data_IF_410948179538
#
_entry.id   IF_410948179538
#
_cell.length_a   1.000
_cell.length_b   1.000
_cell.length_c   1.000
_cell.angle_alpha   90.00
_cell.angle_beta   90.00
_cell.angle_gamma   90.00
#
_symmetry.space_group_name_H-M   'P 1'
#
loop_
_entity.id
_entity.type
_entity.pdbx_description
1 polymer ?
#
# COMPACT_ATOMS: atom_id res chain seq x y z
N UNK A 1 21.32 4.57 13.69
CA UNK A 1 21.17 3.00 13.98
C UNK A 1 21.95 2.93 15.49
N UNK A 2 21.67 2.24 16.33
CA UNK A 2 22.16 1.31 17.22
C UNK A 2 22.65 0.70 16.76
N UNK A 3 24.13 -0.16 17.52
CA UNK A 3 24.80 -1.05 17.38
C UNK A 3 24.68 -2.72 18.34
N UNK A 4 24.28 -2.88 17.95
CA UNK A 4 23.66 -4.53 18.85
C UNK A 4 24.84 -5.70 18.24
N UNK A 5 25.35 -6.53 19.09
CA UNK A 5 26.12 -7.96 18.89
C UNK A 5 24.88 -8.74 19.51
N UNK A 6 24.67 -9.37 18.09
CA UNK A 6 23.73 -10.36 18.50
C UNK A 6 24.48 -11.64 17.71
N UNK A 7 24.49 -13.02 18.07
CA UNK A 7 24.28 -14.36 17.06
C UNK A 7 23.22 -14.08 16.51
N UNK A 8 23.77 -14.85 15.43
CA UNK A 8 22.47 -14.89 14.32
C UNK A 8 22.77 -16.21 13.41
N UNK A 9 22.01 -17.14 13.20
CA UNK A 9 22.20 -18.19 12.61
C UNK A 9 22.45 -17.73 10.68
N UNK A 10 23.61 -18.03 10.77
CA UNK A 10 24.29 -17.47 9.19
C UNK A 10 23.89 -18.64 7.40
N UNK A 11 23.10 -19.55 7.98
CA UNK A 11 22.23 -19.93 7.05
C UNK A 11 21.07 -19.39 6.80
N UNK A 12 20.17 -19.49 7.70
CA UNK A 12 18.87 -17.92 7.82
C UNK A 12 19.59 -17.13 6.99
N UNK A 13 20.34 -16.50 7.66
CA UNK A 13 20.59 -15.08 7.28
C UNK A 13 21.08 -15.02 5.67
N UNK A 14 22.07 -16.07 5.12
CA UNK A 14 21.93 -16.14 3.67
C UNK A 14 20.64 -16.48 2.72
N UNK A 15 19.71 -17.64 3.33
CA UNK A 15 18.09 -17.41 2.71
C UNK A 15 17.74 -16.23 2.86
N UNK A 16 17.45 -15.26 3.77
CA UNK A 16 16.70 -13.83 4.03
C UNK A 16 17.57 -13.42 2.55
N UNK A 17 18.94 -13.19 2.44
CA UNK A 17 19.56 -12.38 1.36
C UNK A 17 19.45 -12.53 0.44
N UNK A 18 19.29 -14.04 -0.12
CA UNK A 18 18.73 -14.43 -1.52
C UNK A 18 17.16 -13.59 -1.47
N UNK A 19 16.21 -14.22 -0.92
CA UNK A 19 14.70 -13.48 -0.67
C UNK A 19 14.53 -12.34 -0.60
N UNK A 20 15.41 -11.34 -0.03
CA UNK A 20 15.56 -10.09 0.13
C UNK A 20 16.34 -9.19 -1.56
N UNK A 21 17.18 -10.00 -1.79
CA UNK A 21 17.82 -9.36 -2.76
C UNK A 21 19.47 -9.07 -2.33
N UNK A 22 19.65 -8.74 -0.91
CA UNK A 22 20.89 -7.40 -0.42
C UNK A 22 21.78 -8.58 -0.38
N UNK A 23 22.87 -7.46 0.07
CA UNK A 23 24.57 -7.89 -0.55
C UNK A 23 24.94 -7.83 0.87
N UNK A 24 24.62 -7.22 1.74
CA UNK A 24 24.97 -7.37 3.61
C UNK A 24 24.21 -7.67 4.25
N UNK A 25 24.98 -8.26 5.22
CA UNK A 25 24.27 -8.87 6.41
C UNK A 25 23.29 -7.98 7.11
N UNK A 26 23.59 -6.58 7.59
CA UNK A 26 22.88 -5.13 7.96
C UNK A 26 21.83 -5.23 7.14
N UNK A 27 21.92 -5.23 6.06
CA UNK A 27 20.58 -5.13 4.74
C UNK A 27 19.96 -5.47 4.74
N UNK A 28 20.30 -7.10 4.93
CA UNK A 28 19.02 -8.49 5.14
C UNK A 28 18.34 -8.23 6.41
N UNK A 29 19.33 -8.04 7.59
CA UNK A 29 18.60 -7.86 9.03
C UNK A 29 17.28 -6.81 9.42
N UNK A 30 17.40 -5.64 8.35
CA UNK A 30 16.86 -4.27 8.82
C UNK A 30 15.87 -4.24 7.54
N UNK A 31 15.78 -5.35 6.80
CA UNK A 31 15.02 -5.76 5.50
C UNK A 31 13.81 -6.53 6.10
N UNK A 32 14.25 -7.71 6.98
CA UNK A 32 13.61 -8.64 7.54
C UNK A 32 12.89 -8.38 8.71
N UNK A 33 13.50 -7.26 9.34
CA UNK A 33 12.55 -6.43 10.67
C UNK A 33 11.73 -5.42 9.92
N UNK A 34 11.82 -4.68 8.85
CA UNK A 34 10.86 -4.02 8.39
C UNK A 34 9.91 -4.65 7.35
N UNK A 35 9.66 -5.66 6.91
CA UNK A 35 8.99 -6.88 6.68
C UNK A 35 7.71 -7.39 7.74
N UNK A 36 8.71 -8.00 8.95
CA UNK A 36 8.08 -8.11 10.15
C UNK A 36 6.98 -7.21 10.61
N UNK A 37 7.63 -5.72 10.72
CA UNK A 37 6.97 -4.75 11.16
C UNK A 37 5.50 -4.39 10.37
N UNK A 38 5.80 -4.18 8.70
CA UNK A 38 4.30 -4.04 7.68
C UNK A 38 3.56 -5.13 7.60
N UNK A 39 4.14 -6.40 8.23
CA UNK A 39 3.10 -7.41 7.68
C UNK A 39 2.49 -7.50 9.08
N UNK A 40 3.13 -6.96 10.46
CA UNK A 40 2.34 -6.80 11.21
C UNK A 40 1.33 -6.36 11.35
N UNK A 41 1.38 -4.78 11.42
CA UNK A 41 1.06 -3.62 10.74
C UNK A 41 -0.93 -4.04 9.92
N UNK A 42 0.05 -4.79 8.96
CA UNK A 42 -1.82 -5.19 7.45
C UNK A 42 -2.27 -5.83 7.93
N UNK A 43 -1.60 -6.87 9.10
CA UNK A 43 -2.78 -7.83 10.12
C UNK A 43 -3.32 -6.88 10.90
N UNK A 44 -3.25 -5.98 11.92
CA UNK A 44 -3.28 -5.59 12.96
C UNK A 44 -4.94 -4.36 12.17
N UNK A 45 -4.42 -4.05 11.03
CA UNK A 45 -5.53 -2.86 10.01
C UNK A 45 -6.72 -3.55 9.73
N UNK A 46 -6.43 -4.80 9.06
CA UNK A 46 -7.59 -5.98 8.97
C UNK A 46 -8.36 -6.24 9.79
N UNK A 47 -7.91 -6.59 11.25
CA UNK A 47 -8.35 -6.85 12.35
C UNK A 47 -9.25 -5.74 12.35
N UNK A 48 -8.75 -4.46 12.46
CA UNK A 48 -9.70 -3.39 12.77
C UNK A 48 -10.93 -3.16 11.86
N UNK A 49 -10.30 -3.53 10.89
CA UNK A 49 -11.71 -3.35 9.26
C UNK A 49 -12.67 -4.15 9.94
N UNK A 50 -12.37 -5.70 9.92
CA UNK A 50 -13.74 -6.72 10.68
C UNK A 50 -14.17 -5.96 11.80
N UNK A 51 -13.39 -5.60 12.70
CA UNK A 51 -14.11 -5.00 14.17
C UNK A 51 -14.79 -3.90 13.91
N UNK A 52 -15.28 -3.04 12.57
CA UNK A 52 -15.92 -1.78 12.41
C UNK A 52 -15.42 -0.83 12.98
N UNK A 53 -13.51 -1.09 13.93
CA UNK A 53 -13.21 0.34 14.14
C UNK A 53 -11.92 0.78 13.94
N UNK A 54 -12.50 1.46 12.64
CA UNK A 54 -11.66 2.15 11.58
C UNK A 54 -11.87 3.76 12.19
N UNK A 55 -11.36 4.30 12.84
CA UNK A 55 -11.53 6.19 12.96
C UNK A 55 -11.56 6.59 11.78
N UNK A 56 -12.62 7.80 11.50
CA UNK A 56 -13.06 8.28 10.65
C UNK A 56 -13.04 8.07 9.24
N UNK A 57 -13.65 6.70 9.41
CA UNK A 57 -14.05 5.67 7.99
C UNK A 57 -15.26 4.72 8.10
N UNK A 58 -15.92 5.01 9.29
CA UNK A 58 -17.24 4.24 9.20
C UNK A 58 -18.12 5.36 9.18
N UNK A 59 -18.51 6.75 9.40
CA UNK A 59 -19.08 7.96 9.45
C UNK A 59 -20.04 8.05 8.17
N UNK A 60 -21.10 8.66 8.46
CA UNK A 60 -21.96 9.09 7.24
C UNK A 60 -20.99 9.65 5.82
N UNK A 61 -20.88 9.05 4.95
CA UNK A 61 -20.37 9.44 3.93
C UNK A 61 -21.07 10.91 2.99
N UNK A 62 -21.02 12.06 3.31
CA UNK A 62 -20.87 13.04 2.65
C UNK A 62 -21.15 12.94 1.53
N UNK A 63 -21.96 12.91 0.27
CA UNK A 63 -21.69 12.60 -1.30
C UNK A 63 -22.15 13.68 -1.39
N UNK A 64 -21.42 14.61 -2.02
CA UNK A 64 -21.37 16.00 -2.47
C UNK A 64 -22.64 15.68 -3.66
N UNK A 65 -23.71 16.47 -3.07
CA UNK A 65 -25.11 16.49 -3.75
C UNK A 65 -24.43 16.53 -5.73
N UNK A 66 -24.64 15.87 -6.04
CA UNK A 66 -24.59 15.53 -7.84
C UNK A 66 -24.65 17.00 -7.89
N UNK A 67 -23.70 17.68 -8.80
CA UNK A 67 -24.19 19.07 -9.43
C UNK A 67 -25.19 19.25 -10.18
N UNK A 68 -26.35 19.93 -9.71
CA UNK A 68 -27.61 20.27 -10.47
C UNK A 68 -26.89 20.31 -11.69
N UNK A 69 -27.49 19.22 -12.49
CA UNK A 69 -27.62 19.12 -13.59
C UNK A 69 -26.90 20.47 -14.66
N UNK A 70 -25.65 20.93 -15.07
CA UNK A 70 -25.22 21.82 -16.07
C UNK A 70 -25.99 21.89 -17.13
N UNK A 71 -27.18 23.01 -17.52
CA UNK A 71 -27.75 22.91 -18.63
C UNK A 71 -26.84 22.85 -19.67
N UNK A 72 -27.57 21.71 -20.60
CA UNK A 72 -26.93 20.98 -21.85
C UNK A 72 -26.38 21.77 -22.68
N UNK A 73 -24.95 22.15 -22.67
CA UNK A 73 -24.22 22.84 -24.05
C UNK A 73 -22.65 22.51 -23.80
N UNK A 74 -22.60 21.06 -24.33
CA UNK A 74 -21.43 20.88 -24.99
C UNK A 74 -21.74 19.85 -26.73
N UNK A 75 -21.62 20.74 -27.28
CA UNK A 75 -21.59 20.05 -29.25
C UNK A 75 -20.70 19.21 -29.28
N UNK A 76 -21.33 18.19 -29.49
CA UNK A 76 -20.87 16.73 -29.67
C UNK A 76 -19.71 17.18 -31.41
N UNK A 77 -19.06 16.78 -31.51
CA UNK A 77 -17.75 17.40 -31.64
C UNK A 77 -18.45 16.98 -33.62
N UNK A 78 -18.79 16.97 -34.72
CA UNK A 78 -18.54 16.20 -35.70
C UNK A 78 -17.93 15.71 -36.44
N UNK A 79 -18.23 14.62 -36.24
CA UNK A 79 -17.35 12.82 -36.67
C UNK A 79 -17.27 13.84 -38.23
N UNK A 80 -15.71 13.75 -38.41
CA UNK A 80 -15.61 13.49 -39.83
C UNK A 80 -15.54 12.19 -40.67
N UNK A 81 -16.49 11.84 -40.87
CA UNK A 81 -16.19 10.32 -41.92
C UNK A 81 -14.87 11.01 -42.84
N UNK A 82 -14.24 10.40 -42.65
CA UNK A 82 -12.82 9.91 -43.39
C UNK A 82 -13.31 9.15 -44.52
N UNK A 83 -14.35 9.88 -45.57
CA UNK A 83 -14.55 8.71 -46.57
C UNK A 83 -13.30 9.19 -48.02
N UNK A 84 -12.60 7.51 -48.42
CA UNK A 84 -12.43 7.65 -49.38
C UNK A 84 -10.31 8.50 -49.90
#
# INVERSE_FOLDING_TARGET
>A
MARTVIDVDDALLAEAAEIFGTKTKVATVNAALEDVVKRRKREAFFNRLVEGRLPDLTGPVDRPEAPEAAPDEHPVPAVRDKAA
#
